data_IF_611455526895
#
_entry.id   IF_611455526895
#
_cell.length_a   1.000
_cell.length_b   1.000
_cell.length_c   1.000
_cell.angle_alpha   90.00
_cell.angle_beta   90.00
_cell.angle_gamma   90.00
#
_symmetry.space_group_name_H-M   'P 1'
#
loop_
_entity.id
_entity.type
_entity.pdbx_description
1 polymer ?
#
# COMPACT_ATOMS: atom_id res chain seq x y z
N UNK A 1 1.29 53.67 42.15
CA UNK A 1 0.26 53.44 40.85
C UNK A 1 0.61 52.41 40.59
N UNK A 2 -0.27 51.78 39.85
CA UNK A 2 -0.15 50.14 39.38
C UNK A 2 0.13 50.16 37.72
N UNK A 3 0.86 48.96 37.19
CA UNK A 3 0.66 48.46 36.09
C UNK A 3 0.29 47.16 36.28
N UNK A 4 -1.14 46.91 36.15
CA UNK A 4 -1.95 46.33 34.90
C UNK A 4 -0.68 45.24 34.21
N UNK A 5 -1.65 43.77 34.89
CA UNK A 5 -0.94 42.60 34.29
C UNK A 5 -1.27 42.16 32.97
N UNK A 6 -0.76 41.47 32.14
CA UNK A 6 -1.06 40.14 31.36
C UNK A 6 -0.33 39.07 31.51
N UNK A 7 -1.48 38.04 31.63
CA UNK A 7 -1.67 37.08 31.58
C UNK A 7 -0.48 36.01 30.07
N UNK A 8 0.25 35.27 31.04
CA UNK A 8 1.52 34.54 30.11
C UNK A 8 0.79 33.41 29.62
N UNK A 9 0.60 33.60 28.54
CA UNK A 9 -0.45 32.76 27.57
C UNK A 9 0.30 31.18 27.85
N UNK A 10 -0.59 30.17 28.06
CA UNK A 10 -0.28 28.71 28.08
C UNK A 10 0.29 28.84 27.18
N UNK A 11 1.41 27.74 27.24
CA UNK A 11 2.39 27.55 26.04
C UNK A 11 1.78 26.87 24.55
N UNK A 12 2.37 27.53 23.31
CA UNK A 12 2.03 27.42 22.16
C UNK A 12 2.99 26.08 21.57
N UNK A 13 2.58 24.78 22.38
CA UNK A 13 3.11 23.48 22.19
C UNK A 13 2.08 22.22 22.12
N UNK A 14 0.78 23.17 21.63
CA UNK A 14 -0.34 22.15 21.01
C UNK A 14 0.63 20.90 20.15
N UNK A 15 0.72 19.78 20.79
CA UNK A 15 0.96 18.85 19.92
C UNK A 15 0.36 18.03 18.86
N UNK A 16 0.55 18.39 17.74
CA UNK A 16 0.18 18.21 16.67
C UNK A 16 -0.31 16.71 16.54
N UNK A 17 -1.37 16.25 16.46
CA UNK A 17 -2.20 15.20 16.55
C UNK A 17 -0.80 14.23 15.57
N UNK A 18 -0.44 13.10 15.64
CA UNK A 18 0.71 12.82 14.49
C UNK A 18 -0.54 12.68 13.24
N UNK A 19 -0.18 12.63 12.00
CA UNK A 19 -0.69 12.80 11.05
C UNK A 19 -0.91 10.60 11.11
N UNK A 20 -1.69 10.33 10.80
CA UNK A 20 -1.69 8.66 11.29
C UNK A 20 -1.43 8.02 9.79
N UNK A 21 -2.01 8.84 8.60
CA UNK A 21 -1.40 8.38 7.60
C UNK A 21 0.21 8.60 7.06
N UNK A 22 0.92 9.31 8.29
CA UNK A 22 2.81 8.89 8.16
C UNK A 22 3.20 8.05 9.09
N UNK A 23 2.81 7.63 10.28
CA UNK A 23 2.92 6.22 11.18
C UNK A 23 3.25 5.27 10.19
N UNK A 24 4.09 4.42 10.75
CA UNK A 24 4.86 3.24 10.13
C UNK A 24 3.66 2.13 10.17
N UNK A 25 3.74 1.16 9.82
CA UNK A 25 2.91 -0.06 10.00
C UNK A 25 2.68 -0.69 11.23
N UNK A 26 3.90 -0.72 12.24
CA UNK A 26 4.00 -1.39 13.26
C UNK A 26 3.64 -0.37 14.28
N UNK A 27 3.81 0.63 13.86
CA UNK A 27 3.70 1.43 15.38
C UNK A 27 1.63 1.67 15.19
N UNK A 28 1.50 2.14 13.82
CA UNK A 28 0.12 1.94 13.57
C UNK A 28 -0.70 0.62 13.63
N UNK A 29 -0.01 -0.69 13.98
CA UNK A 29 -0.57 -1.43 14.37
C UNK A 29 -0.94 -1.31 16.19
N UNK A 30 0.02 -1.05 16.67
CA UNK A 30 0.07 -0.69 18.14
C UNK A 30 -0.78 0.05 18.44
N UNK A 31 -1.40 1.56 17.47
CA UNK A 31 -1.90 2.39 18.12
C UNK A 31 -3.33 1.87 17.97
N UNK A 32 -4.17 0.98 16.98
CA UNK A 32 -5.20 0.38 16.88
C UNK A 32 -5.16 -0.19 17.68
N UNK A 33 -4.24 -1.34 17.97
CA UNK A 33 -5.11 -2.35 19.24
C UNK A 33 -5.03 -1.80 20.36
N UNK A 34 -4.15 -0.81 20.62
CA UNK A 34 -4.28 -0.33 22.23
C UNK A 34 -5.57 0.67 22.04
N UNK A 35 -6.50 1.40 21.11
CA UNK A 35 -7.28 1.77 20.73
C UNK A 35 -7.23 3.31 21.05
N UNK A 36 -5.27 3.74 20.49
CA UNK A 36 -5.39 5.29 20.65
C UNK A 36 -6.09 5.52 19.04
N UNK A 37 -5.71 4.65 18.59
CA UNK A 37 -6.65 5.22 16.41
C UNK A 37 -7.50 4.08 16.41
N UNK A 38 -8.35 4.65 15.98
CA UNK A 38 -9.63 3.43 14.97
C UNK A 38 -8.64 2.79 13.76
N UNK A 39 -9.55 2.14 13.18
CA UNK A 39 -9.53 1.12 12.11
C UNK A 39 -9.53 1.97 10.68
N UNK A 40 -11.11 2.45 11.43
CA UNK A 40 -11.53 3.86 10.65
C UNK A 40 -10.81 4.55 10.25
N UNK A 41 -10.26 5.40 11.48
CA UNK A 41 -9.62 6.67 11.14
C UNK A 41 -8.25 6.34 10.64
N UNK A 42 -7.35 5.53 10.79
CA UNK A 42 -6.22 5.08 9.52
C UNK A 42 -6.59 4.66 8.35
N UNK A 43 -7.76 4.09 8.10
CA UNK A 43 -8.21 3.96 6.55
C UNK A 43 -8.73 5.28 5.94
N UNK A 44 -9.33 6.25 7.01
CA UNK A 44 -9.94 7.38 5.95
C UNK A 44 -8.83 8.69 6.28
N UNK A 45 -7.56 8.37 7.02
CA UNK A 45 -6.55 9.14 6.66
C UNK A 45 -5.96 8.88 5.26
N UNK A 46 -5.53 7.77 5.23
CA UNK A 46 -4.86 7.53 4.35
C UNK A 46 -5.93 7.31 2.38
N UNK A 47 -7.15 6.92 2.55
CA UNK A 47 -8.18 7.48 1.67
C UNK A 47 -7.99 8.58 1.34
N UNK A 48 -8.37 9.75 2.50
CA UNK A 48 -8.22 11.26 2.05
C UNK A 48 -6.61 11.83 1.30
N UNK A 49 -5.77 11.26 1.96
CA UNK A 49 -4.64 11.16 1.15
C UNK A 49 -4.28 10.54 0.05
N UNK A 50 -4.54 9.97 -0.34
CA UNK A 50 -4.73 9.13 -1.82
C UNK A 50 -5.34 9.99 -2.90
N UNK A 51 -6.62 10.60 -2.23
CA UNK A 51 -7.84 11.28 -3.02
C UNK A 51 -6.84 12.76 -2.98
N UNK A 52 -6.17 13.11 -2.16
CA UNK A 52 -5.21 14.66 -2.38
C UNK A 52 -4.06 14.41 -3.44
N UNK A 53 -2.96 13.84 -2.92
CA UNK A 53 -2.05 13.55 -3.69
C UNK A 53 -1.37 12.49 -5.31
N UNK A 54 -2.42 11.65 -4.80
CA UNK A 54 -2.22 10.39 -5.80
C UNK A 54 -2.97 10.81 -7.47
N UNK A 55 -3.69 12.04 -7.80
CA UNK A 55 -3.86 12.65 -8.95
C UNK A 55 -2.21 13.35 -9.77
N UNK A 56 -1.37 13.40 -8.99
CA UNK A 56 -0.26 14.11 -9.26
C UNK A 56 0.91 12.66 -9.82
N UNK A 57 0.34 12.11 -8.83
CA UNK A 57 1.83 10.34 -8.75
C UNK A 57 0.88 9.36 -9.98
N UNK A 58 0.25 9.33 -9.66
CA UNK A 58 -0.88 8.08 -10.61
C UNK A 58 -0.35 6.63 -9.49
N UNK A 59 0.00 6.79 -8.54
CA UNK A 59 0.56 5.43 -7.75
C UNK A 59 -0.39 4.28 -7.66
N UNK A 60 -1.65 4.77 -6.87
CA UNK A 60 -2.70 4.01 -6.76
C UNK A 60 -3.89 4.02 -7.95
N UNK A 61 -3.82 2.80 -8.88
CA UNK A 61 -4.58 2.60 -9.60
C UNK A 61 -6.19 1.87 -9.94
N UNK A 62 -6.27 1.34 -8.38
CA UNK A 62 -7.56 0.46 -8.19
C UNK A 62 -7.52 0.75 -6.90
N UNK A 63 -8.75 1.09 -6.66
CA UNK A 63 -9.57 1.32 -5.01
C UNK A 63 -10.36 0.69 -4.93
N UNK A 64 -10.57 0.34 -3.51
CA UNK A 64 -11.72 -0.47 -2.94
C UNK A 64 -12.58 0.11 -1.76
N UNK A 65 -12.29 1.33 -1.81
CA UNK A 65 -12.80 2.35 -0.26
C UNK A 65 -13.84 2.02 0.02
N UNK A 66 -15.09 1.63 -0.24
CA UNK A 66 -16.05 1.27 0.46
C UNK A 66 -15.55 -0.12 1.16
N UNK A 67 -15.33 -1.27 0.69
CA UNK A 67 -15.47 -2.45 1.06
C UNK A 67 -14.17 -2.18 2.20
N UNK A 68 -12.91 -1.36 2.09
CA UNK A 68 -11.92 -1.19 3.14
C UNK A 68 -12.54 -0.74 4.10
N UNK A 69 -13.11 0.71 4.27
CA UNK A 69 -13.92 1.19 5.10
C UNK A 69 -14.79 0.40 6.10
N UNK A 70 -15.43 -0.74 5.29
CA UNK A 70 -16.43 -1.80 5.76
C UNK A 70 -15.84 -2.89 6.40
N UNK A 71 -14.41 -3.33 6.26
CA UNK A 71 -13.51 -3.86 6.85
C UNK A 71 -12.97 -3.47 7.83
N UNK A 72 -12.37 -1.92 8.17
CA UNK A 72 -12.25 -1.04 9.11
C UNK A 72 -13.46 -1.03 10.20
N UNK A 73 -14.65 -0.85 10.00
CA UNK A 73 -15.36 -1.11 11.23
C UNK A 73 -15.42 -2.58 11.64
N UNK A 74 -15.60 -3.47 10.80
CA UNK A 74 -15.28 -5.09 11.30
C UNK A 74 -14.26 -4.99 11.96
N UNK A 75 -13.19 -4.82 12.31
CA UNK A 75 -11.74 -4.40 12.93
C UNK A 75 -11.76 -3.92 14.14
N UNK A 76 -12.10 -2.65 14.15
CA UNK A 76 -12.50 -2.06 15.43
C UNK A 76 -13.67 -2.46 16.29
N UNK A 77 -14.86 -3.42 15.79
CA UNK A 77 -16.01 -4.03 16.40
C UNK A 77 -15.22 -5.13 16.96
N UNK A 78 -14.55 -5.93 16.46
CA UNK A 78 -13.64 -7.31 17.01
C UNK A 78 -12.72 -6.88 17.72
N UNK A 79 -11.76 -5.69 17.81
CA UNK A 79 -10.79 -5.51 18.40
C UNK A 79 -12.04 -4.79 19.98
N UNK A 80 -13.12 -4.13 19.43
CA UNK A 80 -14.34 -3.46 20.63
C UNK A 80 -14.74 -4.74 21.73
N UNK A 81 -14.64 -6.19 20.90
CA UNK A 81 -15.20 -7.46 21.96
C UNK A 81 -13.78 -8.28 22.50
N UNK A 82 -12.69 -7.52 21.98
CA UNK A 82 -11.57 -8.26 22.72
C UNK A 82 -11.15 -9.45 21.81
N UNK A 83 -11.48 -9.83 20.68
CA UNK A 83 -11.07 -10.43 19.96
C UNK A 83 -9.61 -10.18 19.17
N UNK A 84 -8.54 -11.35 19.14
CA UNK A 84 -7.58 -11.12 18.58
C UNK A 84 -7.57 -11.08 16.59
N UNK A 85 -7.11 -10.43 16.32
CA UNK A 85 -7.47 -9.62 15.32
C UNK A 85 -6.50 -9.72 14.23
N UNK A 86 -5.27 -10.39 14.36
CA UNK A 86 -4.22 -10.12 13.90
C UNK A 86 -2.63 -9.58 14.07
N UNK A 87 -1.70 -9.71 13.44
CA UNK A 87 -0.50 -8.78 13.82
C UNK A 87 -0.10 -7.50 13.41
N UNK A 88 -1.05 -7.09 11.99
CA UNK A 88 -1.63 -5.77 11.39
C UNK A 88 -3.08 -5.35 11.42
N UNK A 89 -3.61 -5.95 12.55
CA UNK A 89 -4.82 -5.47 12.69
C UNK A 89 -5.25 -4.02 12.71
N UNK A 90 -6.33 -3.84 11.23
CA UNK A 90 -6.96 -2.65 10.97
C UNK A 90 -5.68 -1.94 10.32
N UNK A 91 -4.98 -2.11 9.51
CA UNK A 91 -3.04 -1.14 9.07
C UNK A 91 -3.65 -1.40 7.90
N UNK A 92 -3.79 -0.32 7.04
CA UNK A 92 -3.82 -0.08 5.71
C UNK A 92 -3.08 -0.49 5.14
N UNK A 93 -3.21 -1.09 3.91
CA UNK A 93 -1.96 -1.86 2.97
C UNK A 93 -2.42 -1.48 1.36
N UNK A 94 -1.45 -1.19 0.25
CA UNK A 94 -1.31 -1.50 -0.89
C UNK A 94 -1.10 -2.90 -1.24
N UNK A 95 -1.28 -3.03 -2.56
CA UNK A 95 -0.82 -4.34 -2.92
C UNK A 95 -0.75 -4.05 -4.59
N UNK A 96 0.77 -4.06 -5.45
CA UNK A 96 1.01 -4.19 -6.73
C UNK A 96 0.23 -4.93 -7.37
N UNK A 97 0.00 -4.38 -8.71
CA UNK A 97 -1.14 -4.85 -9.45
C UNK A 97 -0.89 -5.93 -10.37
N UNK A 98 -0.04 -6.96 -9.52
CA UNK A 98 0.27 -8.23 -10.12
C UNK A 98 -0.47 -9.43 -9.21
N UNK A 99 -0.48 -9.04 -7.90
CA UNK A 99 -1.68 -9.85 -7.07
C UNK A 99 -2.63 -9.79 -6.85
N UNK A 100 -3.38 -11.42 -7.62
CA UNK A 100 -4.30 -11.75 -7.64
C UNK A 100 -5.02 -11.37 -5.97
N UNK A 101 -6.05 -10.28 -6.24
CA UNK A 101 -7.13 -10.09 -5.24
C UNK A 101 -8.67 -10.58 -5.62
N UNK A 102 -9.05 -11.09 -4.86
CA UNK A 102 -10.51 -11.66 -4.78
C UNK A 102 -11.63 -10.12 -5.01
N UNK A 103 -12.23 -10.30 -5.86
CA UNK A 103 -13.12 -8.85 -6.12
C UNK A 103 -12.34 -7.56 -6.45
N UNK A 104 -11.07 -7.47 -6.48
CA UNK A 104 -10.36 -6.38 -6.72
C UNK A 104 -10.02 -6.29 -8.30
N UNK A 105 -9.78 -5.62 -9.00
CA UNK A 105 -9.24 -5.50 -10.70
C UNK A 105 -7.53 -5.79 -10.38
N UNK A 106 -6.97 -6.48 -11.32
CA UNK A 106 -6.01 -7.27 -10.89
C UNK A 106 -5.44 -6.76 -12.89
N UNK A 107 -4.47 -6.33 -13.17
CA UNK A 107 -3.90 -5.85 -14.73
C UNK A 107 -2.87 -5.88 -14.89
N UNK A 108 -1.60 -6.39 -14.13
CA UNK A 108 -0.86 -5.85 -13.98
C UNK A 108 -0.14 -5.37 -15.26
N UNK A 109 -0.86 -4.07 -15.48
CA UNK A 109 -0.43 -3.21 -16.48
C UNK A 109 -1.06 -3.54 -17.86
N UNK A 110 -1.22 -4.76 -18.16
CA UNK A 110 -1.63 -5.48 -19.41
C UNK A 110 -3.10 -4.97 -19.95
N UNK A 111 -3.09 -4.36 -21.23
CA UNK A 111 -4.41 -4.54 -21.62
C UNK A 111 -4.93 -5.97 -21.92
N UNK A 112 -4.80 -6.84 -21.73
CA UNK A 112 -5.05 -8.24 -21.65
C UNK A 112 -5.80 -8.48 -20.29
N UNK A 113 -5.39 -8.33 -19.68
CA UNK A 113 -6.35 -8.12 -18.14
C UNK A 113 -6.95 -7.06 -17.54
N UNK A 114 -6.82 -6.35 -18.87
CA UNK A 114 -7.87 -4.42 -18.32
C UNK A 114 -8.97 -5.13 -17.85
N UNK A 115 -9.95 -5.68 -17.69
CA UNK A 115 -10.70 -6.19 -16.81
C UNK A 115 -10.80 -7.47 -16.11
N UNK A 116 -9.74 -7.73 -15.97
CA UNK A 116 -9.23 -9.02 -14.77
C UNK A 116 -10.01 -8.75 -13.60
N UNK A 117 -10.75 -9.61 -13.19
CA UNK A 117 -10.96 -9.32 -11.39
C UNK A 117 -11.16 -10.90 -11.29
N UNK A 118 -9.98 -11.30 -10.45
CA UNK A 118 -9.75 -12.83 -9.61
C UNK A 118 -10.99 -13.21 -8.84
N UNK A 119 -11.44 -14.48 -8.68
CA UNK A 119 -12.34 -15.01 -8.17
C UNK A 119 -11.99 -15.05 -6.72
N UNK A 120 -10.98 -15.27 -6.77
CA UNK A 120 -10.07 -15.31 -5.35
C UNK A 120 -8.79 -14.89 -4.94
N UNK A 121 -8.29 -14.87 -3.86
CA UNK A 121 -7.17 -14.09 -3.59
C UNK A 121 -5.73 -14.58 -3.57
N UNK A 122 -4.88 -14.54 -4.35
CA UNK A 122 -3.77 -14.51 -4.51
C UNK A 122 -3.31 -15.22 -2.84
N UNK A 123 -1.83 -15.79 -2.58
CA UNK A 123 -1.34 -16.58 -1.40
C UNK A 123 -1.09 -15.08 -0.60
N UNK A 124 -0.70 -14.00 -1.23
CA UNK A 124 -0.18 -12.77 -0.83
C UNK A 124 -1.52 -11.81 -0.25
N UNK A 125 -2.43 -11.88 -0.86
CA UNK A 125 -3.51 -11.18 -0.42
C UNK A 125 -4.58 -11.70 0.64
N UNK A 126 -4.28 -13.24 0.80
CA UNK A 126 -4.93 -13.69 1.60
C UNK A 126 -4.51 -13.73 2.78
N UNK A 127 -2.98 -13.72 2.77
CA UNK A 127 -2.02 -13.70 4.06
C UNK A 127 -2.03 -12.37 4.86
N UNK A 128 -2.36 -11.45 4.11
CA UNK A 128 -2.57 -10.07 4.90
C UNK A 128 -3.87 -9.71 5.21
N UNK A 129 -4.73 -10.13 4.71
CA UNK A 129 -5.96 -10.27 5.11
C UNK A 129 -6.24 -10.90 6.85
N UNK A 130 -5.56 -12.58 6.72
CA UNK A 130 -5.17 -13.22 7.59
C UNK A 130 -4.69 -12.47 8.56
N UNK A 131 -3.64 -11.79 8.39
CA UNK A 131 -2.89 -11.00 9.23
C UNK A 131 -3.75 -9.60 9.93
N UNK A 132 -5.12 -9.43 9.34
CA UNK A 132 -5.66 -8.63 9.87
C UNK A 132 -5.70 -6.97 8.74
N UNK A 133 -4.63 -6.59 8.13
CA UNK A 133 -4.34 -5.75 7.47
C UNK A 133 -5.91 -5.59 6.09
N UNK A 134 -6.01 -3.88 6.21
CA UNK A 134 -7.09 -3.72 5.36
C UNK A 134 -6.32 -3.24 4.03
N UNK A 135 -6.55 -3.72 3.03
CA UNK A 135 -6.31 -3.55 1.47
C UNK A 135 -7.13 -2.37 0.98
N UNK A 136 -6.51 -1.32 0.56
CA UNK A 136 -6.81 -0.15 0.18
C UNK A 136 -7.28 -0.23 -1.30
N UNK A 137 -6.31 -0.77 -1.84
CA UNK A 137 -6.24 -1.11 -3.65
C UNK A 137 -5.36 -1.86 -4.05
N UNK A 138 -4.79 -1.09 -5.45
CA UNK A 138 -3.37 -1.78 -6.10
C UNK A 138 -2.65 -0.23 -6.32
N UNK A 139 -1.47 -0.72 -6.12
CA UNK A 139 -0.52 0.21 -6.90
C UNK A 139 0.21 -0.02 -8.32
N UNK A 140 0.14 1.03 -8.94
CA UNK A 140 0.91 0.83 -10.52
C UNK A 140 2.12 0.21 -10.89
N UNK A 141 1.90 -0.46 -11.78
CA UNK A 141 3.21 -1.11 -12.19
C UNK A 141 3.39 -1.20 -13.93
N UNK A 142 5.10 -1.47 -14.17
CA UNK A 142 4.85 -1.38 -15.57
C UNK A 142 4.36 -2.46 -16.20
N UNK A 143 3.98 -2.64 -17.77
CA UNK A 143 3.30 -3.59 -18.44
C UNK A 143 3.83 -5.03 -18.16
N UNK A 144 3.09 -5.61 -17.99
CA UNK A 144 3.40 -7.28 -16.99
C UNK A 144 4.99 -7.48 -16.39
N UNK A 145 4.90 -6.15 -15.46
CA UNK A 145 6.26 -6.42 -14.95
C UNK A 145 7.30 -5.96 -15.44
N UNK A 146 7.67 -5.29 -16.79
CA UNK A 146 8.88 -5.68 -17.87
C UNK A 146 9.42 -4.74 -17.64
N UNK A 147 9.48 -3.42 -17.00
CA UNK A 147 10.03 -1.80 -17.41
C UNK A 147 10.82 -1.87 -15.58
N UNK A 148 11.26 -0.53 -15.84
CA UNK A 148 11.58 0.26 -14.70
C UNK A 148 11.34 1.45 -14.34
N UNK A 149 10.18 1.83 -15.36
CA UNK A 149 9.70 3.37 -15.37
C UNK A 149 8.20 3.20 -14.45
N UNK A 150 7.69 2.01 -14.57
CA UNK A 150 6.18 1.75 -13.95
C UNK A 150 5.47 2.55 -14.92
N UNK A 151 5.81 2.57 -16.27
CA UNK A 151 4.40 2.85 -16.99
C UNK A 151 4.22 1.75 -17.89
N UNK A 152 2.29 2.08 -18.16
CA UNK A 152 1.74 1.44 -18.59
C UNK A 152 0.70 1.59 -19.55
N UNK A 153 0.15 0.94 -20.81
CA UNK A 153 -1.23 1.51 -21.58
C UNK A 153 -2.54 1.27 -20.99
N UNK A 154 -2.84 1.19 -19.71
CA UNK A 154 -4.15 1.50 -19.23
C UNK A 154 -4.31 2.66 -18.12
N UNK A 155 -2.83 2.80 -17.56
CA UNK A 155 -3.01 3.57 -16.43
C UNK A 155 -1.77 4.67 -16.93
N UNK A 156 -1.51 4.87 -17.70
CA UNK A 156 0.19 5.41 -18.08
C UNK A 156 1.12 5.44 -16.81
N UNK A 157 1.62 6.31 -16.79
CA UNK A 157 3.11 6.25 -16.04
C UNK A 157 3.00 6.73 -14.46
N UNK A 158 3.71 6.16 -13.60
CA UNK A 158 3.93 7.01 -11.98
C UNK A 158 5.16 7.99 -11.80
N UNK A 159 4.50 9.25 -11.41
CA UNK A 159 5.86 10.27 -11.28
C UNK A 159 6.24 9.69 -9.41
N UNK A 160 7.67 9.95 -9.52
CA UNK A 160 8.11 10.49 -8.44
C UNK A 160 7.55 11.31 -7.58
N UNK A 161 7.33 10.86 -6.56
CA UNK A 161 7.20 11.93 -4.94
C UNK A 161 8.24 12.99 -4.46
N UNK A 162 9.19 12.53 -5.15
CA UNK A 162 10.28 13.97 -4.83
C UNK A 162 10.80 14.70 -5.51
N UNK A 163 10.09 14.55 -7.47
CA UNK A 163 10.29 15.02 -8.25
C UNK A 163 9.30 14.65 -9.51
N UNK A 164 8.21 15.20 -9.94
CA UNK A 164 7.25 14.59 -10.78
C UNK A 164 7.96 14.14 -12.53
N UNK A 165 8.99 15.22 -12.47
CA UNK A 165 9.63 14.90 -13.83
C UNK A 165 10.36 14.10 -14.08
N UNK A 166 10.43 12.65 -12.60
CA UNK A 166 11.79 11.64 -12.35
C UNK A 166 10.71 10.56 -12.70
N UNK A 167 11.58 9.36 -12.67
CA UNK A 167 11.00 8.44 -12.86
C UNK A 167 11.01 7.40 -11.40
N UNK A 168 9.74 6.90 -10.51
CA UNK A 168 10.05 6.19 -9.37
C UNK A 168 10.59 4.84 -9.20
N UNK A 169 11.48 5.03 -10.41
CA UNK A 169 11.89 3.09 -10.48
C UNK A 169 10.53 2.20 -11.05
N UNK A 170 11.31 0.95 -11.40
CA UNK A 170 9.83 0.04 -11.20
C UNK A 170 10.78 -1.38 -11.28
N UNK A 171 9.73 -2.71 -11.53
CA UNK A 171 8.39 -2.18 -12.23
C UNK A 171 7.28 -2.11 -10.82
N UNK A 172 7.87 -2.27 -9.52
CA UNK A 172 7.08 -1.44 -8.36
C UNK A 172 6.90 -0.04 -7.81
N UNK A 173 7.13 0.76 -8.91
CA UNK A 173 7.31 1.98 -9.01
C UNK A 173 5.88 2.54 -8.49
N UNK A 174 4.99 1.97 -8.75
CA UNK A 174 3.76 2.40 -7.81
C UNK A 174 3.53 2.14 -6.19
N UNK A 175 4.51 0.83 -5.62
CA UNK A 175 4.53 0.64 -4.31
C UNK A 175 5.24 1.59 -3.76
N UNK A 176 6.60 1.68 -4.61
CA UNK A 176 7.47 2.85 -3.65
C UNK A 176 6.94 4.57 -3.50
N UNK A 177 6.32 4.97 -4.78
CA UNK A 177 6.02 6.37 -4.92
C UNK A 177 4.69 6.10 -3.60
N UNK A 178 3.55 5.50 -3.33
CA UNK A 178 2.52 5.70 -3.00
C UNK A 178 3.20 5.03 -1.17
N UNK A 179 4.23 5.13 -1.10
CA UNK A 179 4.43 4.68 0.41
C UNK A 179 5.61 5.81 1.25
N UNK A 180 6.36 6.00 0.02
CA UNK A 180 7.04 7.56 0.08
C UNK A 180 6.32 8.53 0.16
N UNK A 181 5.24 8.82 -0.36
CA UNK A 181 4.12 9.70 -0.71
C UNK A 181 2.73 9.55 0.87
N UNK A 182 2.99 8.53 1.44
CA UNK A 182 2.56 8.32 2.99
C UNK A 182 0.94 7.70 2.40
N UNK A 183 0.58 7.57 0.93
CA UNK A 183 -0.58 6.66 0.82
C UNK A 183 -1.05 5.49 1.45
N UNK A 184 0.00 5.07 2.10
CA UNK A 184 -0.27 3.87 3.09
C UNK A 184 0.76 3.11 3.38
N UNK A 185 0.87 2.81 4.91
CA UNK A 185 1.97 2.76 5.19
C UNK A 185 2.91 1.08 5.07
N UNK A 186 2.00 0.27 4.05
CA UNK A 186 3.41 -0.78 2.92
C UNK A 186 2.21 -0.76 1.91
N UNK A 187 3.09 -1.58 1.27
CA UNK A 187 2.69 -2.03 -0.28
C UNK A 187 3.76 -3.42 0.23
N UNK A 188 2.87 -4.42 -0.78
CA UNK A 188 3.59 -5.63 -1.01
C UNK A 188 3.91 -5.98 -2.49
N UNK A 189 5.51 -6.01 -3.05
CA UNK A 189 6.28 -5.79 -4.20
C UNK A 189 6.48 -7.07 -4.97
N UNK A 190 6.97 -7.18 -5.99
CA UNK A 190 7.58 -8.35 -6.60
C UNK A 190 9.44 -7.78 -7.25
N UNK A 191 9.99 -8.46 -7.36
CA UNK A 191 11.54 -8.14 -7.32
C UNK A 191 11.65 -9.57 -7.88
N UNK A 192 12.15 -9.65 -9.59
CA UNK A 192 13.02 -10.51 -10.16
C UNK A 192 14.86 -9.71 -10.54
N UNK A 193 14.29 -8.52 -11.03
CA UNK A 193 15.49 -7.87 -11.61
C UNK A 193 16.31 -6.81 -10.94
N UNK A 194 15.28 -6.49 -9.66
CA UNK A 194 15.29 -4.93 -8.89
C UNK A 194 14.39 -4.78 -8.52
N UNK A 195 13.02 -5.26 -8.96
CA UNK A 195 11.99 -4.71 -9.58
C UNK A 195 11.33 -4.50 -7.84
N UNK A 196 11.87 -4.21 -6.93
CA UNK A 196 11.74 -3.49 -5.73
C UNK A 196 12.26 -2.52 -5.18
N UNK A 197 13.83 -3.57 -5.09
CA UNK A 197 14.71 -2.88 -5.11
C UNK A 197 15.67 -1.56 -5.57
N UNK A 198 15.30 -1.57 -7.02
CA UNK A 198 14.85 -0.13 -7.51
C UNK A 198 14.15 1.14 -7.34
N UNK A 199 13.32 0.62 -7.90
CA UNK A 199 12.30 1.58 -7.20
C UNK A 199 12.14 2.17 -5.79
N UNK A 200 12.50 1.40 -4.77
CA UNK A 200 12.77 1.94 -3.52
C UNK A 200 13.57 3.00 -3.35
N UNK A 201 15.22 2.63 -3.91
CA UNK A 201 16.02 3.08 -3.98
C UNK A 201 15.73 4.64 -4.57
N UNK A 202 15.01 5.09 -5.59
CA UNK A 202 14.51 5.92 -6.47
C UNK A 202 13.39 6.67 -5.70
N UNK A 203 12.54 6.06 -4.45
CA UNK A 203 11.62 7.07 -3.63
C UNK A 203 12.35 7.21 -2.51
N UNK A 204 13.54 6.96 -2.06
CA UNK A 204 13.99 7.12 -0.39
C UNK A 204 13.13 6.15 0.21
N UNK A 205 12.58 5.21 -0.15
CA UNK A 205 12.55 4.12 0.98
C UNK A 205 12.66 2.87 1.11
N UNK A 206 12.66 2.18 2.48
CA UNK A 206 12.90 0.58 2.28
C UNK A 206 12.49 -0.18 1.10
N UNK A 207 13.25 -1.23 1.12
CA UNK A 207 12.55 -1.98 0.29
C UNK A 207 12.98 -3.40 0.41
N UNK A 208 12.63 -4.67 0.87
CA UNK A 208 13.36 -6.36 0.77
C UNK A 208 12.50 -7.13 -0.19
N UNK A 209 14.05 -7.05 -0.80
CA UNK A 209 13.68 -8.81 -2.04
C UNK A 209 14.03 -9.82 -0.85
N UNK A 210 13.42 -10.55 -0.37
CA UNK A 210 13.72 -11.80 0.51
C UNK A 210 14.23 -12.86 -0.41
N UNK A 211 15.17 -13.45 0.66
CA UNK A 211 15.86 -15.12 0.09
C UNK A 211 13.97 -15.54 -1.08
N UNK A 212 14.83 -16.00 -2.08
CA UNK A 212 14.00 -17.11 -2.90
C UNK A 212 12.93 -18.15 -2.58
N UNK A 213 11.67 -17.92 -2.82
CA UNK A 213 10.83 -19.23 -2.05
C UNK A 213 10.24 -18.50 -0.22
N UNK A 214 10.75 -17.40 -0.19
CA UNK A 214 10.62 -17.61 1.46
C UNK A 214 8.49 -16.99 1.27
N UNK A 215 8.33 -16.36 0.41
CA UNK A 215 7.15 -15.86 0.45
C UNK A 215 6.40 -16.52 -1.26
N UNK A 216 5.59 -17.53 -1.20
CA UNK A 216 4.88 -17.72 -2.18
C UNK A 216 3.67 -17.69 -2.62
N UNK A 217 4.41 -17.65 -4.54
CA UNK A 217 4.28 -16.77 -5.28
C UNK A 217 2.67 -17.04 -6.31
N UNK A 218 1.94 -17.61 -5.88
CA UNK A 218 0.79 -18.76 -6.33
C UNK A 218 -0.38 -16.88 -6.06
N UNK A 219 -1.05 -17.14 -7.26
CA UNK A 219 -1.60 -15.52 -7.28
C UNK A 219 -0.81 -14.51 -8.08
N UNK A 220 0.30 -14.64 -8.53
CA UNK A 220 1.54 -13.45 -8.63
C UNK A 220 1.50 -13.45 -10.55
N UNK A 221 1.18 -12.49 -10.91
CA UNK A 221 1.00 -12.43 -12.62
C UNK A 221 2.10 -11.86 -13.16
N UNK A 222 2.79 -12.48 -13.97
CA UNK A 222 3.46 -11.60 -15.22
C UNK A 222 2.82 -12.67 -15.98
N UNK A 223 2.67 -14.20 -15.53
CA UNK A 223 2.48 -14.99 -16.62
C UNK A 223 0.72 -15.43 -16.39
N UNK A 224 0.21 -15.25 -17.82
CA UNK A 224 -1.40 -14.67 -17.78
C UNK A 224 -1.93 -16.26 -16.98
N UNK A 225 -3.34 -16.05 -16.67
CA UNK A 225 -4.08 -16.98 -15.47
C UNK A 225 -4.50 -17.80 -16.52
N UNK A 226 -4.50 -19.25 -16.41
CA UNK A 226 -4.74 -20.49 -17.25
C UNK A 226 -3.52 -20.85 -18.23
N UNK A 227 -1.91 -20.07 -17.87
CA UNK A 227 -0.98 -20.31 -18.81
C UNK A 227 -0.09 -20.85 -18.45
N UNK A 228 0.90 -21.79 -18.66
CA UNK A 228 2.14 -22.04 -18.43
C UNK A 228 3.04 -21.31 -17.41
N UNK A 229 3.81 -21.42 -16.19
CA UNK A 229 4.26 -20.86 -15.79
C UNK A 229 5.78 -20.97 -16.56
N UNK A 230 6.23 -19.57 -17.27
CA UNK A 230 7.37 -19.12 -17.70
C UNK A 230 8.67 -18.69 -16.59
N UNK A 231 8.45 -18.26 -15.82
CA UNK A 231 9.38 -17.68 -14.52
C UNK A 231 9.34 -18.27 -13.52
N UNK A 232 10.51 -19.71 -13.24
CA UNK A 232 10.19 -20.36 -11.84
C UNK A 232 10.83 -20.08 -11.17
N UNK A 233 12.42 -18.95 -11.34
CA UNK A 233 13.36 -18.91 -10.31
C UNK A 233 13.08 -17.42 -10.58
N UNK A 234 14.16 -16.72 -9.29
CA UNK A 234 14.40 -15.50 -9.44
C UNK A 234 12.94 -14.30 -8.90
N UNK A 235 11.87 -15.24 -8.81
CA UNK A 235 10.60 -14.22 -8.54
C UNK A 235 10.78 -14.14 -7.28
N UNK A 236 10.80 -12.99 -6.40
CA UNK A 236 10.66 -12.99 -4.96
C UNK A 236 9.33 -11.76 -4.88
N UNK A 237 9.08 -12.06 -3.73
CA UNK A 237 7.75 -11.11 -2.75
C UNK A 237 8.22 -10.52 -1.57
N UNK A 238 8.13 -8.99 -1.45
CA UNK A 238 8.62 -8.86 -0.49
C UNK A 238 7.77 -7.54 -0.73
N UNK A 239 7.87 -6.43 0.83
CA UNK A 239 7.48 -5.44 1.10
C UNK A 239 8.93 -4.35 0.54
#
# INVERSE_FOLDING_TARGET
>A
MPYHGSHLGQSEWEWQMVDVSWMDATTLARSIRNRDVSAVEAVAACLSRVERVNPALNAVVTLDAERALARARDCDLRLAAGEYAGPLAGVPALLKDCHETAGMRTTAGSPLLRNYVPAHDGVVARRLREAGAIILGKTNVSELLTDLQTTNPIFGRTNNPWNLDRTPGGSSGGAAAAVAAGLAPLDIGSDIGGSIRVPAHCCGVFGLKPTELRVPNAGHIPDLPGYVRTTRVMNCIGP
#
